data_IF_874757172077
#
_entry.id   IF_874757172077
#
_cell.length_a   1.000
_cell.length_b   1.000
_cell.length_c   1.000
_cell.angle_alpha   90.00
_cell.angle_beta   90.00
_cell.angle_gamma   90.00
#
_symmetry.space_group_name_H-M   'P 1'
#
loop_
_entity.id
_entity.type
_entity.pdbx_description
1 polymer ?
#
# COMPACT_ATOMS: atom_id res chain seq x y z
N UNK A 1 11.77 12.96 19.16
CA UNK A 1 10.55 12.89 18.18
C UNK A 1 8.99 12.90 17.88
N UNK A 2 8.02 13.58 17.25
CA UNK A 2 6.42 12.76 17.32
C UNK A 2 6.62 11.83 16.65
N UNK A 3 4.98 11.25 16.78
CA UNK A 3 5.04 10.00 15.85
C UNK A 3 4.14 10.48 14.63
N UNK A 4 3.85 11.38 14.00
CA UNK A 4 3.72 11.51 13.09
C UNK A 4 4.30 12.23 12.24
N UNK A 5 5.46 12.76 12.64
CA UNK A 5 6.72 13.67 12.18
C UNK A 5 7.50 12.64 11.30
N UNK A 6 7.37 11.34 12.43
CA UNK A 6 8.96 10.41 12.36
C UNK A 6 7.79 9.41 10.62
N UNK A 7 6.84 9.09 10.75
CA UNK A 7 6.07 8.37 10.05
C UNK A 7 5.97 9.25 8.43
N UNK A 8 6.13 10.55 8.82
CA UNK A 8 6.22 11.26 7.27
C UNK A 8 7.56 11.50 6.51
N UNK A 9 8.13 11.46 7.62
CA UNK A 9 10.37 11.80 7.36
C UNK A 9 9.92 9.83 6.44
N UNK A 10 9.42 9.01 7.31
CA UNK A 10 9.99 7.30 6.96
C UNK A 10 8.81 7.33 5.37
N UNK A 11 7.59 7.92 4.92
CA UNK A 11 7.43 7.71 4.01
C UNK A 11 7.94 8.62 3.01
N UNK A 12 8.36 10.04 3.18
CA UNK A 12 8.75 10.53 2.52
C UNK A 12 10.59 10.15 1.74
N UNK A 13 10.84 9.01 2.21
CA UNK A 13 12.07 8.29 2.08
C UNK A 13 12.22 7.24 1.34
N UNK A 14 10.72 6.07 1.92
CA UNK A 14 10.73 4.76 1.27
C UNK A 14 9.29 5.02 1.04
N UNK A 15 8.61 5.87 0.95
CA UNK A 15 6.93 5.40 0.68
C UNK A 15 7.44 5.70 -1.48
N UNK A 16 6.07 4.76 -1.64
CA UNK A 16 6.09 5.01 -3.19
C UNK A 16 4.47 5.71 -3.29
N UNK A 17 4.24 6.57 -4.00
CA UNK A 17 3.03 7.15 -3.99
C UNK A 17 2.43 6.25 -5.24
N UNK A 18 1.04 5.99 -5.17
CA UNK A 18 0.22 5.06 -5.88
C UNK A 18 0.28 5.43 -7.75
N UNK A 19 0.70 4.66 -8.07
CA UNK A 19 0.68 5.63 -9.96
C UNK A 19 -0.19 6.24 -10.76
N UNK A 20 -1.33 5.78 -10.52
CA UNK A 20 -2.91 6.07 -10.96
C UNK A 20 -3.76 6.08 -9.53
N UNK A 21 -3.65 6.94 -8.63
CA UNK A 21 -4.63 7.28 -7.62
C UNK A 21 -6.01 8.15 -8.27
N UNK A 22 -6.92 7.00 -7.93
CA UNK A 22 -8.32 8.02 -8.19
C UNK A 22 -8.21 8.41 -7.03
N UNK A 23 -8.58 10.07 -6.71
CA UNK A 23 -8.50 10.54 -5.70
C UNK A 23 -9.37 10.05 -4.60
N UNK A 24 -8.73 9.83 -3.51
CA UNK A 24 -9.18 9.31 -2.19
C UNK A 24 -10.90 10.39 -1.78
N UNK A 25 -11.59 9.75 -1.09
CA UNK A 25 -12.40 10.75 0.13
C UNK A 25 -11.63 12.38 0.40
N UNK A 26 -10.76 12.71 0.49
CA UNK A 26 -10.07 13.48 0.84
C UNK A 26 -8.66 14.44 -0.22
N UNK A 27 -8.65 13.70 -1.73
CA UNK A 27 -8.07 13.88 -2.56
C UNK A 27 -6.11 13.91 -2.39
N UNK A 28 -5.96 13.28 -1.13
CA UNK A 28 -4.98 13.06 -0.91
C UNK A 28 -4.29 11.70 -1.47
N UNK A 29 -3.51 11.65 -2.42
CA UNK A 29 -2.64 9.98 -2.93
C UNK A 29 -2.26 9.28 -1.82
N UNK A 30 -2.53 8.41 -1.67
CA UNK A 30 -2.00 7.23 -0.70
C UNK A 30 -0.56 6.70 -1.12
N UNK A 31 0.27 6.64 -0.41
CA UNK A 31 1.46 6.38 -0.17
C UNK A 31 2.09 5.56 0.60
N UNK A 32 2.20 4.53 -0.40
CA UNK A 32 2.69 3.17 0.02
C UNK A 32 3.82 2.54 0.62
N UNK A 33 4.06 2.24 1.94
CA UNK A 33 5.36 1.59 2.79
C UNK A 33 5.25 0.37 1.71
N UNK A 34 6.48 -0.48 1.62
CA UNK A 34 7.26 -1.50 0.96
C UNK A 34 6.94 -2.43 1.95
N UNK A 35 6.42 -3.32 1.03
CA UNK A 35 6.36 -4.91 1.64
C UNK A 35 6.99 -5.81 3.16
N UNK A 36 8.48 -5.21 3.10
CA UNK A 36 9.51 -5.43 3.99
C UNK A 36 9.29 -4.54 5.23
N UNK A 37 8.63 -3.73 5.72
CA UNK A 37 8.18 -3.56 6.80
C UNK A 37 6.95 -3.97 7.36
N UNK A 38 6.58 -3.61 9.16
CA UNK A 38 5.90 -4.03 9.79
C UNK A 38 5.06 -2.50 10.64
N UNK A 39 4.06 -2.56 10.79
CA UNK A 39 3.83 -1.78 11.67
C UNK A 39 4.81 -1.16 13.00
N UNK A 40 4.98 -2.66 13.60
CA UNK A 40 5.86 -2.98 14.72
C UNK A 40 7.20 -2.66 14.46
N UNK A 41 7.66 -3.03 13.17
CA UNK A 41 9.30 -2.56 12.83
C UNK A 41 9.81 -0.94 12.96
N UNK A 42 8.78 -0.45 12.36
CA UNK A 42 8.46 0.72 12.08
C UNK A 42 8.13 1.92 13.55
N UNK A 43 7.26 1.19 14.95
CA UNK A 43 7.53 1.49 16.14
C UNK A 43 8.89 1.23 17.03
N UNK A 44 9.30 0.33 16.39
CA UNK A 44 10.81 -0.28 17.01
C UNK A 44 11.90 0.94 16.78
N UNK A 45 12.06 1.51 15.24
CA UNK A 45 12.58 2.45 14.52
C UNK A 45 12.89 3.85 15.43
N UNK A 46 11.01 3.91 15.55
CA UNK A 46 10.39 5.24 16.03
C UNK A 46 10.95 5.44 17.74
N UNK A 47 11.18 4.01 18.30
CA UNK A 47 11.46 4.09 19.43
C UNK A 47 13.24 4.54 19.66
N UNK A 48 14.22 3.78 19.00
CA UNK A 48 15.44 4.21 18.61
C UNK A 48 15.41 5.42 18.68
N UNK A 49 15.21 6.52 17.87
CA UNK A 49 14.94 7.99 17.36
C UNK A 49 14.21 8.85 18.50
N UNK A 50 13.43 8.24 19.03
CA UNK A 50 13.08 8.93 20.52
C UNK A 50 14.36 8.81 21.35
N UNK A 51 14.83 7.82 21.68
CA UNK A 51 15.63 7.79 22.97
C UNK A 51 17.07 8.16 22.18
N UNK A 52 17.73 8.45 20.80
CA UNK A 52 18.33 9.35 20.73
C UNK A 52 18.27 10.60 20.55
N UNK A 53 17.13 11.37 20.25
CA UNK A 53 16.40 12.77 20.69
C UNK A 53 16.33 13.10 22.09
N UNK A 54 16.19 12.28 22.67
CA UNK A 54 15.92 12.43 24.49
C UNK A 54 14.47 12.76 24.67
N UNK A 55 13.59 11.83 23.55
CA UNK A 55 12.00 12.41 23.92
C UNK A 55 11.29 11.06 24.54
N UNK A 56 10.43 11.42 24.65
CA UNK A 56 9.39 10.16 25.27
C UNK A 56 8.96 9.50 24.51
N UNK A 57 9.19 7.81 24.25
CA UNK A 57 8.18 7.03 23.95
C UNK A 57 6.56 6.95 24.31
N UNK A 58 6.17 6.34 23.05
CA UNK A 58 4.62 5.63 23.47
C UNK A 58 4.88 4.53 23.08
N UNK A 59 3.54 3.70 23.64
CA UNK A 59 3.52 2.45 23.66
C UNK A 59 2.68 2.11 22.33
N UNK A 60 3.35 0.88 21.26
CA UNK A 60 2.50 0.68 19.97
C UNK A 60 1.44 0.87 19.50
N UNK A 61 0.27 0.85 20.65
CA UNK A 61 -1.05 0.80 20.64
C UNK A 61 -1.53 2.45 20.15
N UNK A 62 -0.89 3.28 21.00
CA UNK A 62 -1.22 4.61 20.73
C UNK A 62 -0.29 5.06 19.48
N UNK A 63 0.72 4.55 19.57
CA UNK A 63 1.35 4.38 18.05
C UNK A 63 0.32 4.25 16.58
N UNK A 64 0.10 2.78 16.76
CA UNK A 64 -1.01 2.46 15.73
C UNK A 64 -2.42 3.25 15.69
N UNK A 65 -2.81 3.70 16.98
CA UNK A 65 -3.92 4.98 16.64
C UNK A 65 -3.94 6.20 15.88
N UNK A 66 -2.55 6.88 16.73
CA UNK A 66 -2.02 7.91 15.79
C UNK A 66 -2.24 8.30 14.64
N UNK A 67 -1.52 6.95 13.96
CA UNK A 67 -1.52 7.04 12.51
C UNK A 67 -2.66 6.61 11.96
N UNK A 68 -3.35 5.52 12.42
CA UNK A 68 -4.67 5.46 11.98
C UNK A 68 -5.68 7.12 11.84
N UNK A 69 -5.44 7.46 12.94
CA UNK A 69 -6.01 8.84 12.81
C UNK A 69 -5.71 10.26 12.19
N UNK A 70 -4.21 10.63 12.07
CA UNK A 70 -3.26 11.23 11.50
C UNK A 70 -3.20 11.19 10.25
N UNK A 71 -2.86 10.01 9.25
CA UNK A 71 -2.02 9.66 8.39
C UNK A 71 -2.62 8.29 7.98
N UNK A 72 -4.38 8.14 7.88
CA UNK A 72 -4.48 6.97 6.91
C UNK A 72 -4.31 6.97 5.60
N UNK A 73 -3.73 7.81 4.63
CA UNK A 73 -3.17 7.82 3.36
C UNK A 73 -2.31 6.95 3.63
N UNK A 74 -1.31 7.14 4.61
CA UNK A 74 0.08 6.32 4.09
C UNK A 74 -0.28 5.01 4.50
N UNK A 75 -0.12 4.14 4.16
CA UNK A 75 -0.53 2.44 4.42
C UNK A 75 1.23 1.38 4.20
N UNK A 76 0.91 0.54 4.68
CA UNK A 76 2.05 -0.47 4.10
C UNK A 76 1.18 -1.26 2.85
N UNK A 77 1.87 -1.57 2.23
CA UNK A 77 1.46 -2.16 0.78
C UNK A 77 1.06 -3.80 1.17
N UNK A 78 -0.25 -4.30 0.87
CA UNK A 78 -0.51 -5.67 1.35
C UNK A 78 -0.62 -6.20 -0.21
N UNK A 79 -0.38 -7.63 -0.38
CA UNK A 79 -0.16 -8.48 -1.76
C UNK A 79 -1.43 -7.93 -2.58
N UNK A 80 -2.47 -6.76 -2.23
CA UNK A 80 -3.60 -6.45 -2.99
C UNK A 80 -3.24 -5.12 -3.55
N UNK A 81 -2.20 -4.42 -2.83
CA UNK A 81 -1.74 -3.01 -3.32
C UNK A 81 -0.71 -3.15 -4.24
N UNK A 82 -0.51 -3.38 -4.84
CA UNK A 82 0.76 -4.02 -6.06
C UNK A 82 0.04 -4.34 -7.19
N UNK A 83 -0.89 -4.55 -7.17
CA UNK A 83 -1.83 -4.85 -8.90
C UNK A 83 -1.98 -3.16 -9.28
N UNK A 84 -1.70 -3.03 -10.13
CA UNK A 84 -1.95 -2.28 -11.41
C UNK A 84 -3.24 -1.72 -11.33
N UNK A 85 -3.92 -0.50 -11.41
CA UNK A 85 -5.43 0.18 -11.93
C UNK A 85 -6.13 -1.27 -13.09
N UNK A 86 -5.37 -1.62 -13.87
CA UNK A 86 -5.87 -2.66 -14.88
C UNK A 86 -6.06 -4.17 -14.30
N UNK A 87 -5.10 -4.71 -13.03
CA UNK A 87 -5.34 -6.20 -12.55
C UNK A 87 -6.60 -5.66 -11.45
N UNK A 88 -6.26 -4.56 -10.61
CA UNK A 88 -7.98 -4.00 -9.79
C UNK A 88 -9.22 -3.65 -10.35
N UNK A 89 -9.38 -3.51 -11.78
CA UNK A 89 -10.39 -3.40 -12.26
C UNK A 89 -11.23 -4.42 -13.09
N UNK A 90 -9.85 -5.46 -13.68
CA UNK A 90 -10.34 -6.42 -14.23
C UNK A 90 -11.03 -7.85 -12.96
N UNK A 91 -9.97 -7.54 -11.86
CA UNK A 91 -10.58 -8.59 -10.60
C UNK A 91 -12.09 -7.83 -9.94
N UNK A 92 -12.30 -7.16 -10.26
CA UNK A 92 -13.53 -6.25 -9.65
C UNK A 92 -14.63 -7.12 -10.91
N UNK A 93 -14.15 -6.98 -12.24
CA UNK A 93 -15.30 -7.50 -12.77
C UNK A 93 -15.39 -8.88 -12.98
N UNK A 94 -14.45 -9.74 -12.66
CA UNK A 94 -14.52 -11.32 -11.98
C UNK A 94 -15.42 -11.50 -10.89
N UNK A 95 -15.37 -10.35 -9.94
CA UNK A 95 -16.16 -10.23 -9.20
C UNK A 95 -17.87 -9.93 -9.25
N UNK A 96 -18.23 -9.02 -9.61
CA UNK A 96 -19.23 -8.36 -9.94
C UNK A 96 -20.13 -9.04 -11.10
N UNK A 97 -19.51 -9.92 -11.56
CA UNK A 97 -20.13 -10.98 -12.68
C UNK A 97 -21.24 -11.77 -12.06
N UNK A 98 -22.13 -11.93 -13.21
CA UNK A 98 -23.74 -12.06 -12.20
C UNK A 98 -24.01 -13.91 -13.40
N UNK A 99 -23.58 -13.23 -14.20
CA UNK A 99 -23.68 -14.55 -15.56
C UNK A 99 -22.66 -15.44 -15.30
N UNK A 100 -23.04 -16.33 -15.99
CA UNK A 100 -21.65 -17.33 -16.47
C UNK A 100 -21.00 -17.06 -17.50
N UNK A 101 -21.25 -16.38 -18.36
CA UNK A 101 -20.60 -15.78 -20.02
C UNK A 101 -20.31 -14.73 -19.29
N UNK A 102 -20.81 -13.67 -18.55
CA UNK A 102 -20.02 -12.50 -18.28
C UNK A 102 -18.74 -12.84 -16.84
N UNK A 103 -18.76 -13.90 -16.03
CA UNK A 103 -17.60 -14.14 -15.49
C UNK A 103 -16.75 -14.87 -15.99
N UNK A 104 -16.58 -15.91 -17.55
CA UNK A 104 -16.27 -16.40 -18.30
C UNK A 104 -15.30 -15.48 -19.15
N UNK A 105 -16.11 -14.12 -19.66
CA UNK A 105 -15.22 -13.29 -20.10
C UNK A 105 -14.53 -12.75 -19.35
N UNK A 106 -14.65 -12.14 -18.06
CA UNK A 106 -13.88 -11.29 -17.62
C UNK A 106 -13.00 -12.06 -16.85
N UNK A 107 -12.90 -13.28 -16.46
CA UNK A 107 -11.97 -14.42 -15.76
C UNK A 107 -11.02 -14.37 -17.04
N UNK A 108 -11.20 -14.63 -18.79
CA UNK A 108 -10.08 -14.70 -19.79
C UNK A 108 -9.55 -13.24 -19.54
N UNK A 109 -10.14 -12.24 -19.49
CA UNK A 109 -9.61 -10.63 -19.77
C UNK A 109 -8.56 -10.62 -18.86
N UNK A 110 -9.23 -11.05 -17.59
CA UNK A 110 -8.39 -10.92 -16.02
C UNK A 110 -6.75 -11.74 -16.45
N UNK A 111 -6.79 -13.04 -17.05
CA UNK A 111 -6.02 -14.46 -17.55
C UNK A 111 -4.82 -13.91 -18.29
N UNK A 112 -5.70 -13.58 -19.53
CA UNK A 112 -4.72 -12.45 -20.66
C UNK A 112 -3.74 -11.22 -19.86
N UNK A 113 -4.23 -10.42 -18.88
CA UNK A 113 -3.21 -9.42 -18.32
C UNK A 113 -2.55 -9.74 -17.47
N UNK A 114 -2.62 -11.28 -17.04
CA UNK A 114 -1.49 -11.74 -15.87
C UNK A 114 -0.89 -11.95 -17.33
N UNK A 115 -1.40 -12.89 -18.10
CA UNK A 115 -0.29 -13.62 -18.91
C UNK A 115 1.10 -12.28 -20.00
N UNK A 116 0.67 -11.47 -20.10
CA UNK A 116 1.16 -10.31 -20.62
C UNK A 116 2.03 -10.37 -19.76
N UNK A 117 1.76 -9.51 -18.50
CA UNK A 117 2.71 -9.48 -17.66
C UNK A 117 4.02 -10.13 -17.14
N UNK A 118 3.70 -11.05 -17.30
CA UNK A 118 4.22 -12.23 -17.40
C UNK A 118 5.44 -12.51 -18.18
N UNK A 119 5.22 -12.48 -19.50
CA UNK A 119 6.12 -12.41 -20.73
C UNK A 119 6.53 -10.99 -20.96
N UNK A 120 6.47 -10.00 -20.31
CA UNK A 120 7.13 -9.00 -20.42
C UNK A 120 7.94 -8.88 -19.23
N UNK A 121 8.10 -9.90 -18.13
CA UNK A 121 9.31 -9.98 -17.05
C UNK A 121 10.40 -11.39 -17.88
N UNK A 122 9.92 -11.86 -18.59
CA UNK A 122 11.46 -12.50 -19.32
C UNK A 122 11.78 -11.23 -20.07
N UNK A 123 12.90 -10.43 -19.74
CA UNK A 123 13.67 -9.90 -20.39
C UNK A 123 14.75 -10.53 -20.99
N UNK A 124 15.52 -10.81 -22.10
CA UNK A 124 16.52 -11.50 -23.08
C UNK A 124 17.24 -11.39 -22.15
N UNK A 125 18.39 -12.44 -21.87
CA UNK A 125 19.32 -12.95 -21.19
C UNK A 125 20.44 -13.18 -22.40
#
# INVERSE_FOLDING_TARGET
>A
MRVVHFIRIYADERGLPQPAAPRGVDNVPTVYLTSDTTKTNLHQQYQTSCTETGSRVIKITAFKEIWRMCLPHIRIAGPRDDVCAKCETLRRGVMDAVTEEEKLTATDSFRNHILLAQKVITFDT
#
